data_IF_082916728903
#
_entry.id   IF_082916728903
#
_cell.length_a   1.000
_cell.length_b   1.000
_cell.length_c   1.000
_cell.angle_alpha   90.00
_cell.angle_beta   90.00
_cell.angle_gamma   90.00
#
_symmetry.space_group_name_H-M   'P 1'
#
loop_
_entity.id
_entity.type
_entity.pdbx_description
1 polymer ?
#
# COMPACT_ATOMS: atom_id res chain seq x y z
N UNK A 1 -20.77 -21.95 22.27
CA UNK A 1 -19.33 -22.47 21.93
C UNK A 1 -19.16 -21.98 21.21
N UNK A 2 -17.89 -21.29 20.59
CA UNK A 2 -16.99 -20.78 19.42
C UNK A 2 -17.21 -22.12 18.58
N UNK A 3 -17.76 -21.57 17.16
CA UNK A 3 -17.64 -22.58 16.02
C UNK A 3 -15.67 -22.39 15.19
N UNK A 4 -14.96 -23.26 15.60
CA UNK A 4 -13.52 -22.76 15.19
C UNK A 4 -13.37 -23.80 14.20
N UNK A 5 -12.79 -22.65 13.17
CA UNK A 5 -12.63 -23.12 11.96
C UNK A 5 -12.16 -24.54 11.73
N UNK A 6 -12.40 -25.70 11.13
CA UNK A 6 -11.89 -26.57 11.14
C UNK A 6 -10.61 -27.14 10.57
N UNK A 7 -10.55 -25.59 9.63
CA UNK A 7 -8.89 -25.70 8.37
C UNK A 7 -8.58 -24.37 8.55
N UNK A 8 -7.43 -24.15 8.86
CA UNK A 8 -6.85 -22.37 8.77
C UNK A 8 -6.15 -22.61 8.42
N UNK A 9 -5.80 -21.83 7.00
CA UNK A 9 -4.96 -21.80 6.09
C UNK A 9 -4.06 -20.58 5.55
N UNK A 10 -2.49 -20.55 5.78
CA UNK A 10 -2.00 -19.33 5.90
C UNK A 10 -1.43 -18.95 3.77
N UNK A 11 -1.74 -18.35 3.07
CA UNK A 11 -1.22 -18.58 1.98
C UNK A 11 -0.76 -16.69 1.26
N UNK A 12 0.67 -16.63 1.30
CA UNK A 12 1.54 -15.68 1.11
C UNK A 12 1.03 -15.24 -0.55
N UNK A 13 1.29 -13.73 -0.77
CA UNK A 13 1.36 -13.57 -2.35
C UNK A 13 2.85 -13.88 -2.57
N UNK A 14 3.17 -14.28 -3.75
CA UNK A 14 4.58 -14.50 -4.12
C UNK A 14 5.71 -13.73 -3.97
N UNK A 15 5.57 -12.43 -4.21
CA UNK A 15 6.81 -11.19 -3.83
C UNK A 15 6.77 -11.03 -2.12
N UNK A 16 5.84 -11.71 -1.38
CA UNK A 16 5.29 -10.99 0.00
C UNK A 16 6.89 -11.61 0.36
N UNK A 17 7.87 -13.00 0.57
CA UNK A 17 9.11 -13.05 1.46
C UNK A 17 9.78 -12.46 1.26
N UNK A 18 10.25 -12.29 -0.10
CA UNK A 18 11.32 -11.14 -0.10
C UNK A 18 11.59 -9.55 0.27
N UNK A 19 10.37 -9.24 0.76
CA UNK A 19 10.61 -7.73 1.32
C UNK A 19 10.16 -8.30 2.98
N UNK A 20 10.11 -9.17 3.61
CA UNK A 20 10.13 -9.40 4.81
C UNK A 20 11.05 -8.99 5.47
N UNK A 21 12.55 -9.20 4.99
CA UNK A 21 13.61 -8.64 5.93
C UNK A 21 14.04 -7.15 5.77
N UNK A 22 13.99 -7.00 4.49
CA UNK A 22 13.61 -4.95 4.41
C UNK A 22 12.82 -4.53 5.42
N UNK A 23 11.37 -5.00 5.46
CA UNK A 23 10.60 -4.57 5.87
C UNK A 23 10.64 -4.49 7.47
N UNK A 24 10.60 -5.61 8.27
CA UNK A 24 11.37 -5.67 9.64
C UNK A 24 12.38 -5.15 10.28
N UNK A 25 13.61 -4.45 9.21
CA UNK A 25 14.49 -4.12 9.72
C UNK A 25 14.07 -2.26 9.35
N UNK A 26 13.45 -1.67 8.32
CA UNK A 26 13.03 -0.37 8.11
C UNK A 26 12.82 0.33 9.29
N UNK A 27 11.64 -0.24 10.39
CA UNK A 27 10.71 0.74 11.04
C UNK A 27 9.95 1.28 10.80
N UNK A 28 9.62 2.17 11.34
CA UNK A 28 8.64 3.29 11.49
C UNK A 28 8.62 4.42 9.96
N UNK A 29 7.81 4.53 9.15
CA UNK A 29 7.88 5.41 8.37
C UNK A 29 8.40 6.72 9.01
N UNK A 30 9.18 7.79 7.55
CA UNK A 30 9.59 9.21 7.76
C UNK A 30 8.05 9.41 7.51
N UNK A 31 7.53 11.05 8.28
CA UNK A 31 6.27 11.63 7.91
C UNK A 31 5.83 11.50 6.62
N UNK A 32 4.94 11.85 5.95
CA UNK A 32 4.25 11.55 4.73
C UNK A 32 5.05 11.01 3.94
N UNK A 33 5.80 10.10 4.12
CA UNK A 33 6.76 9.36 2.50
C UNK A 33 6.55 7.67 2.48
N UNK A 34 4.87 8.01 3.31
CA UNK A 34 4.51 6.08 2.81
C UNK A 34 4.76 5.52 1.47
N UNK A 35 4.90 6.26 0.27
CA UNK A 35 5.04 5.57 -1.14
C UNK A 35 6.21 5.80 -1.03
N UNK A 36 7.08 6.72 -1.15
CA UNK A 36 8.53 6.41 -1.23
C UNK A 36 9.58 5.19 -0.55
N UNK A 37 8.55 5.22 1.25
CA UNK A 37 9.13 4.52 1.99
C UNK A 37 9.00 3.26 1.19
N UNK A 38 7.93 2.51 0.67
CA UNK A 38 7.71 1.43 0.72
C UNK A 38 8.60 1.25 -0.85
N UNK A 39 8.72 1.99 -1.98
CA UNK A 39 9.39 1.80 -2.94
C UNK A 39 10.47 1.65 -2.47
N UNK A 40 11.43 2.01 -1.62
CA UNK A 40 12.90 1.72 -1.17
C UNK A 40 12.65 0.24 -0.60
N UNK A 41 12.21 0.19 0.53
CA UNK A 41 11.81 -1.37 0.87
C UNK A 41 11.96 -2.34 -0.39
N UNK A 42 10.81 -2.44 -1.50
CA UNK A 42 11.04 -2.81 -2.47
C UNK A 42 12.29 -2.97 -3.83
N UNK A 43 12.73 -1.89 -3.82
CA UNK A 43 14.20 -2.14 -4.66
C UNK A 43 15.24 -2.25 -3.72
N UNK A 44 15.01 -2.35 -2.37
CA UNK A 44 16.35 -3.04 -1.43
C UNK A 44 15.99 -4.50 -1.21
N UNK A 45 15.02 -5.01 -1.13
CA UNK A 45 14.35 -6.53 -1.59
C UNK A 45 14.91 -6.85 -2.54
N UNK A 46 14.86 -5.97 -4.06
CA UNK A 46 15.52 -7.13 -5.24
C UNK A 46 17.26 -6.37 -5.53
N UNK A 47 17.63 -6.44 -4.24
CA UNK A 47 19.79 -5.93 -4.60
C UNK A 47 19.73 -4.55 -4.94
N UNK A 48 18.41 -3.33 -4.97
CA UNK A 48 18.79 -1.93 -5.38
C UNK A 48 18.98 -1.44 -4.37
N UNK A 49 20.68 -1.25 -4.35
CA UNK A 49 21.30 -0.84 -2.99
C UNK A 49 21.47 0.99 -2.90
N UNK A 50 21.39 1.40 -1.71
CA UNK A 50 21.91 2.48 -1.63
C UNK A 50 20.77 3.53 -1.56
N UNK A 51 19.64 2.84 -2.37
CA UNK A 51 18.33 3.93 -2.38
C UNK A 51 17.41 4.66 -0.99
N UNK A 52 17.64 5.59 -0.87
CA UNK A 52 17.96 6.69 0.24
C UNK A 52 16.16 7.10 0.09
N UNK A 53 15.28 6.99 0.97
CA UNK A 53 14.07 7.46 0.96
C UNK A 53 13.95 8.99 0.63
N UNK A 54 14.34 9.69 1.38
CA UNK A 54 14.25 11.44 0.54
C UNK A 54 14.76 11.55 -0.74
N UNK A 55 15.71 10.60 -0.98
CA UNK A 55 16.00 10.77 -2.73
C UNK A 55 14.79 10.14 -3.62
N UNK A 56 13.94 9.13 -3.21
CA UNK A 56 13.02 8.60 -3.54
C UNK A 56 11.90 9.53 -3.83
N UNK A 57 11.56 10.52 -2.60
CA UNK A 57 10.49 11.10 -2.42
C UNK A 57 10.95 12.62 -3.80
N UNK A 58 11.83 13.22 -3.08
CA UNK A 58 12.92 14.26 -4.65
C UNK A 58 12.26 13.56 -5.90
N UNK A 59 12.87 12.29 -5.82
CA UNK A 59 11.97 12.08 -7.66
C UNK A 59 10.86 11.67 -7.70
N UNK A 60 10.03 11.00 -6.59
CA UNK A 60 8.59 11.52 -6.97
C UNK A 60 7.77 12.42 -6.06
N UNK A 61 8.58 13.87 -6.80
CA UNK A 61 8.39 15.07 -6.39
C UNK A 61 7.25 15.19 -5.21
N UNK A 62 7.50 14.41 -4.34
CA UNK A 62 7.07 14.38 -2.49
C UNK A 62 6.77 15.67 -2.24
N UNK A 63 5.55 16.35 -1.67
CA UNK A 63 5.73 17.70 -0.41
C UNK A 63 5.49 17.33 0.89
N UNK A 64 5.81 17.97 1.41
CA UNK A 64 5.27 17.62 3.50
C UNK A 64 4.58 18.79 3.57
N UNK A 65 3.50 18.39 4.23
CA UNK A 65 2.48 19.58 5.11
C UNK A 65 3.01 20.44 5.74
N UNK A 66 2.69 21.55 6.00
CA UNK A 66 3.42 22.27 7.24
C UNK A 66 2.57 22.95 8.19
N UNK A 67 3.08 22.41 9.72
CA UNK A 67 1.83 22.32 10.58
C UNK A 67 2.21 21.54 11.47
N UNK A 68 1.34 21.13 12.69
CA UNK A 68 1.21 20.45 13.21
C UNK A 68 1.38 18.77 13.04
N UNK A 69 2.37 18.16 13.15
CA UNK A 69 2.55 16.81 12.88
C UNK A 69 1.47 15.66 13.11
N UNK A 70 0.90 16.13 14.32
CA UNK A 70 -0.52 15.32 14.99
C UNK A 70 -1.62 15.03 14.12
N UNK A 71 -1.50 15.92 12.94
CA UNK A 71 -2.80 15.71 12.26
C UNK A 71 -2.27 14.87 11.02
N UNK A 72 -1.22 14.33 11.15
CA UNK A 72 -0.73 13.15 9.72
C UNK A 72 0.12 12.31 10.00
N UNK A 73 -0.25 12.22 11.35
CA UNK A 73 0.79 10.68 12.48
C UNK A 73 -0.30 10.08 12.77
N UNK A 74 -0.47 8.84 12.60
CA UNK A 74 -1.07 8.06 13.48
C UNK A 74 -1.44 8.32 15.08
N UNK A 75 -2.58 8.39 15.80
CA UNK A 75 -2.23 8.24 17.20
C UNK A 75 -1.69 7.34 17.55
N UNK A 76 -0.33 7.81 18.87
CA UNK A 76 0.45 7.47 19.43
C UNK A 76 1.37 6.78 18.57
N UNK A 77 1.87 7.27 17.15
CA UNK A 77 3.29 7.20 16.62
C UNK A 77 4.10 8.71 17.01
N UNK A 78 5.13 8.62 16.87
CA UNK A 78 5.71 9.89 16.95
C UNK A 78 6.52 9.91 15.33
N UNK A 79 6.25 11.52 15.38
CA UNK A 79 6.71 11.98 14.07
C UNK A 79 7.73 11.68 14.22
N UNK A 80 8.52 11.55 12.61
CA UNK A 80 9.56 11.36 12.22
C UNK A 80 9.46 12.26 10.91
N UNK A 81 10.54 13.17 11.08
CA UNK A 81 11.13 14.59 10.38
C UNK A 81 12.71 14.56 9.83
N UNK A 82 13.41 13.17 10.03
CA UNK A 82 14.52 13.35 10.25
C UNK A 82 14.92 13.02 8.29
N UNK A 83 14.78 14.04 7.71
CA UNK A 83 14.85 13.70 5.94
C UNK A 83 16.81 14.02 5.73
N UNK A 84 16.99 13.13 5.32
CA UNK A 84 18.43 13.18 4.50
C UNK A 84 18.56 14.57 3.67
N UNK A 85 17.38 15.22 2.73
CA UNK A 85 17.47 16.24 2.54
C UNK A 85 16.44 17.07 2.47
N UNK A 86 16.36 18.32 2.03
CA UNK A 86 15.00 19.28 2.19
C UNK A 86 14.26 18.70 1.22
N UNK A 87 12.98 18.61 1.57
CA UNK A 87 11.72 18.26 0.20
C UNK A 87 10.89 19.39 0.50
N UNK A 88 10.37 19.57 -0.48
CA UNK A 88 9.18 20.57 -1.02
C UNK A 88 8.29 21.07 0.14
N UNK A 89 7.43 21.66 0.17
CA UNK A 89 6.75 21.89 1.66
C UNK A 89 5.39 22.43 0.99
N UNK A 90 4.33 22.62 1.31
CA UNK A 90 3.03 22.90 0.78
C UNK A 90 2.37 23.45 1.98
N UNK A 91 1.42 24.88 2.16
CA UNK A 91 0.11 24.84 3.03
C UNK A 91 -0.85 24.41 3.35
N UNK A 92 -1.60 23.50 2.29
CA UNK A 92 -2.35 22.99 1.79
C UNK A 92 -1.88 21.26 2.15
N UNK A 93 -2.47 21.02 3.29
CA UNK A 93 -2.20 19.28 3.69
C UNK A 93 -2.66 18.82 3.14
N UNK A 94 -3.79 19.03 2.22
CA UNK A 94 -4.88 17.65 1.34
C UNK A 94 -3.84 17.39 0.27
N UNK A 95 -2.80 18.34 -0.14
CA UNK A 95 -2.19 18.48 -1.03
C UNK A 95 -0.37 17.62 -0.74
N UNK A 96 -0.47 17.52 0.66
CA UNK A 96 0.59 16.68 0.99
C UNK A 96 1.11 15.51 0.50
N UNK A 97 1.71 14.76 0.55
CA UNK A 97 2.52 13.28 0.41
C UNK A 97 3.41 13.08 -1.35
N UNK A 98 2.67 12.02 -1.95
CA UNK A 98 3.29 11.48 -3.11
C UNK A 98 2.23 11.05 -4.31
N UNK A 99 2.01 11.70 -5.51
CA UNK A 99 1.15 11.06 -6.22
C UNK A 99 1.75 9.78 -7.26
N UNK A 100 0.52 8.86 -7.32
CA UNK A 100 0.87 7.84 -8.30
C UNK A 100 2.15 7.69 -9.32
N UNK A 101 1.88 8.48 -10.38
CA UNK A 101 2.60 8.72 -11.42
C UNK A 101 3.62 9.15 -10.93
N UNK A 102 3.93 10.47 -10.05
CA UNK A 102 5.63 10.32 -9.32
C UNK A 102 6.15 9.34 -8.78
N UNK A 103 5.05 8.36 -7.60
CA UNK A 103 5.94 7.29 -7.40
C UNK A 103 6.20 6.36 -8.74
N UNK A 104 5.53 5.84 -9.70
CA UNK A 104 5.95 5.05 -10.69
C UNK A 104 7.31 5.86 -11.38
N UNK A 105 7.48 7.02 -11.48
CA UNK A 105 8.73 7.62 -12.60
C UNK A 105 9.59 7.30 -11.12
N UNK A 106 9.66 7.36 -10.06
CA UNK A 106 10.65 7.75 -9.42
C UNK A 106 11.70 6.25 -9.08
N UNK A 107 10.46 4.90 -9.51
CA UNK A 107 10.90 3.80 -9.09
C UNK A 107 11.55 3.32 -10.30
N UNK A 108 10.97 3.62 -11.38
CA UNK A 108 11.28 3.52 -12.49
C UNK A 108 13.16 4.21 -12.89
N UNK A 109 13.30 5.55 -12.41
CA UNK A 109 14.45 6.16 -12.57
C UNK A 109 15.67 5.71 -11.67
N UNK A 110 15.01 5.20 -10.10
CA UNK A 110 16.30 4.85 -9.19
C UNK A 110 16.50 3.52 -9.47
N UNK A 111 15.30 2.68 -10.01
CA UNK A 111 16.00 1.42 -10.51
C UNK A 111 16.79 0.88 -11.83
N UNK A 112 16.80 2.08 -12.60
CA UNK A 112 17.43 2.26 -13.68
C UNK A 112 16.99 1.65 -14.84
N UNK A 113 15.53 1.24 -14.63
CA UNK A 113 14.76 0.71 -16.08
C UNK A 113 14.24 -0.87 -15.68
N UNK A 114 14.89 -0.88 -14.28
CA UNK A 114 14.80 -2.95 -13.68
C UNK A 114 13.70 -3.26 -12.92
N UNK A 115 13.01 -2.56 -12.66
CA UNK A 115 11.84 -2.63 -11.95
C UNK A 115 10.56 -1.25 -12.13
N UNK A 116 9.25 -1.80 -12.27
CA UNK A 116 8.11 -1.31 -13.02
C UNK A 116 7.15 -1.26 -12.33
N UNK A 117 6.48 -0.62 -11.56
CA UNK A 117 4.90 -0.23 -10.36
C UNK A 117 3.77 0.17 -11.69
N UNK A 118 3.24 -1.43 -12.13
CA UNK A 118 2.09 -1.21 -12.99
C UNK A 118 0.65 -0.68 -11.98
N UNK A 119 0.50 -0.02 -12.63
CA UNK A 119 -0.73 0.64 -11.50
C UNK A 119 -2.06 -0.30 -12.52
N UNK A 120 -2.75 -0.23 -11.27
CA UNK A 120 -3.94 -1.05 -11.62
C UNK A 120 -5.13 -0.17 -10.90
N UNK A 121 -6.22 -0.02 -11.57
CA UNK A 121 -7.64 0.43 -11.32
C UNK A 121 -8.61 -0.54 -11.82
N UNK A 122 -9.58 -0.35 -10.41
CA UNK A 122 -10.79 -1.33 -11.25
C UNK A 122 -12.40 -0.29 -10.29
N UNK A 123 -13.31 -1.26 -10.82
CA UNK A 123 -14.11 -1.15 -9.83
C UNK A 123 -14.27 -1.80 -8.41
N UNK A 124 -13.69 -1.27 -7.48
CA UNK A 124 -13.38 -1.75 -6.20
C UNK A 124 -14.18 -2.33 -5.56
N UNK A 125 -14.33 -3.80 -5.38
CA UNK A 125 -15.49 -4.93 -4.98
C UNK A 125 -14.44 -5.83 -4.53
N UNK A 126 -14.96 -6.61 -3.49
CA UNK A 126 -14.50 -7.74 -3.33
C UNK A 126 -14.59 -8.63 -4.08
N UNK A 127 -15.24 -8.81 -5.13
CA UNK A 127 -14.69 -9.69 -6.73
C UNK A 127 -13.81 -9.28 -7.30
N UNK A 128 -13.32 -7.98 -7.30
CA UNK A 128 -11.92 -7.34 -8.06
C UNK A 128 -10.95 -7.47 -7.29
N UNK A 129 -11.31 -7.37 -5.89
CA UNK A 129 -9.93 -8.22 -4.59
C UNK A 129 -9.60 -9.74 -5.27
N UNK A 130 -10.80 -10.40 -5.19
CA UNK A 130 -10.59 -12.42 -5.43
C UNK A 130 -9.86 -11.92 -6.88
N UNK A 131 -10.04 -11.25 -8.03
CA UNK A 131 -9.34 -11.15 -8.99
C UNK A 131 -7.76 -10.90 -9.03
N UNK A 132 -7.75 -9.56 -8.02
CA UNK A 132 -6.14 -9.35 -7.98
C UNK A 132 -5.26 -10.13 -7.06
N UNK A 133 -5.96 -10.93 -6.54
CA UNK A 133 -5.65 -12.88 -5.72
C UNK A 133 -5.36 -13.27 -6.73
N UNK A 134 -5.89 -13.80 -7.77
CA UNK A 134 -5.74 -14.97 -8.55
C UNK A 134 -4.49 -14.60 -9.49
N UNK A 135 -5.12 -13.47 -10.10
CA UNK A 135 -3.86 -13.03 -10.38
C UNK A 135 -2.45 -12.90 -10.12
N UNK A 136 -1.99 -12.62 -9.13
CA UNK A 136 -0.98 -12.83 -8.73
C UNK A 136 -0.43 -14.39 -8.04
N UNK A 137 -1.37 -14.92 -7.61
CA UNK A 137 -1.29 -16.63 -7.51
C UNK A 137 -0.92 -17.02 -8.63
N UNK A 138 -1.49 -16.99 -10.47
CA UNK A 138 -1.30 -17.97 -11.01
C UNK A 138 -0.36 -17.75 -11.50
N UNK A 139 -0.01 -16.04 -11.72
CA UNK A 139 1.48 -15.52 -11.78
C UNK A 139 2.99 -15.89 -11.26
N UNK A 140 2.79 -16.61 -10.64
CA UNK A 140 3.71 -16.85 -9.35
C UNK A 140 4.86 -16.56 -10.05
N UNK A 141 5.45 -16.47 -11.03
CA UNK A 141 6.76 -16.32 -11.64
C UNK A 141 7.16 -14.45 -11.22
N UNK A 142 6.11 -14.13 -11.32
CA UNK A 142 6.43 -12.46 -11.45
C UNK A 142 7.04 -12.25 -10.43
N UNK A 143 6.48 -12.69 -9.02
CA UNK A 143 7.36 -12.34 -7.84
C UNK A 143 6.30 -11.51 -7.69
N UNK A 144 5.41 -10.61 -8.28
CA UNK A 144 4.61 -8.95 -8.06
C UNK A 144 4.00 -9.09 -6.19
N UNK A 145 4.32 -7.87 -5.77
CA UNK A 145 4.18 -7.25 -4.73
C UNK A 145 3.18 -6.24 -4.65
N UNK A 146 1.62 -6.91 -4.55
CA UNK A 146 0.80 -5.72 -4.28
C UNK A 146 0.85 -4.30 -2.87
N UNK A 147 1.11 -3.08 -3.47
CA UNK A 147 1.10 -2.21 -2.86
C UNK A 147 0.01 -0.98 -3.38
N UNK A 148 -0.68 -0.54 -1.94
CA UNK A 148 -1.85 -0.59 -2.14
C UNK A 148 -1.89 0.96 -1.75
N UNK A 149 -2.76 1.95 -2.62
CA UNK A 149 -3.18 3.12 -1.81
C UNK A 149 -4.49 3.48 -1.58
N UNK A 150 -4.85 3.32 -0.11
CA UNK A 150 -6.18 3.10 0.34
C UNK A 150 -6.35 4.71 1.12
N UNK A 151 -7.74 4.73 1.64
CA UNK A 151 -8.22 5.58 2.55
C UNK A 151 -8.83 4.24 3.59
N UNK A 152 -7.50 4.96 5.01
CA UNK A 152 -7.50 4.07 6.05
C UNK A 152 -8.57 3.62 6.90
N UNK A 153 -9.57 4.74 6.98
CA UNK A 153 -10.73 4.99 7.64
C UNK A 153 -11.63 4.15 7.15
N UNK A 154 -11.87 3.98 6.30
CA UNK A 154 -12.45 1.93 6.09
C UNK A 154 -12.13 0.83 6.61
N UNK A 155 -10.48 0.71 6.97
CA UNK A 155 -10.48 -0.58 7.52
C UNK A 155 -11.11 -0.80 8.60
N UNK A 156 -10.87 -1.97 9.27
CA UNK A 156 -11.33 -2.32 10.60
C UNK A 156 -9.77 -1.93 11.32
N UNK A 157 -10.51 -1.39 12.25
CA UNK A 157 -8.95 -1.41 13.75
C UNK A 157 -8.04 -2.54 14.08
N UNK A 158 -6.76 -1.74 13.53
CA UNK A 158 -5.88 -2.84 13.38
C UNK A 158 -5.56 -4.50 14.78
N UNK A 159 -6.48 -4.19 15.75
CA UNK A 159 -6.12 -4.67 16.98
C UNK A 159 -7.64 -5.68 17.21
N UNK A 160 -8.12 -6.01 16.15
CA UNK A 160 -8.76 -7.48 15.90
C UNK A 160 -8.51 -8.12 16.92
N UNK A 161 -9.51 -9.18 17.71
CA UNK A 161 -9.30 -9.93 18.89
C UNK A 161 -8.74 -11.28 18.08
N UNK A 162 -8.15 -12.15 18.46
CA UNK A 162 -7.98 -13.64 18.14
C UNK A 162 -9.11 -14.05 17.82
N UNK A 163 -10.48 -14.13 18.78
CA UNK A 163 -11.61 -14.68 18.67
C UNK A 163 -12.20 -14.15 17.88
N UNK A 164 -12.05 -12.81 17.50
CA UNK A 164 -13.15 -12.52 16.65
C UNK A 164 -12.56 -12.38 15.09
N UNK A 165 -11.46 -12.63 14.90
CA UNK A 165 -10.54 -13.32 13.51
C UNK A 165 -11.31 -14.43 13.67
N UNK A 166 -11.05 -15.80 14.28
CA UNK A 166 -11.73 -16.91 14.02
C UNK A 166 -13.22 -17.23 13.97
N UNK A 167 -13.94 -16.27 15.10
CA UNK A 167 -15.32 -16.34 14.47
C UNK A 167 -15.36 -15.90 12.93
N UNK A 168 -14.88 -14.51 12.70
CA UNK A 168 -15.14 -14.08 11.49
C UNK A 168 -14.69 -15.13 9.73
N UNK A 169 -13.59 -15.84 10.26
CA UNK A 169 -13.13 -16.97 9.59
C UNK A 169 -14.30 -18.08 9.26
N UNK A 170 -14.86 -18.27 10.42
CA UNK A 170 -15.67 -19.25 10.77
C UNK A 170 -17.22 -18.93 10.12
N UNK A 171 -16.95 -17.69 9.90
CA UNK A 171 -18.48 -16.94 8.98
C UNK A 171 -19.27 -16.58 9.95
N UNK A 172 -19.19 -15.90 10.91
CA UNK A 172 -19.78 -15.71 12.20
C UNK A 172 -19.58 -13.77 11.79
N UNK A 173 -20.76 -13.24 12.19
CA UNK A 173 -20.83 -11.54 12.52
C UNK A 173 -19.85 -11.37 13.37
N UNK A 174 -19.27 -10.15 13.45
CA UNK A 174 -18.92 -9.78 14.25
C UNK A 174 -18.88 -8.32 14.18
N UNK A 175 -18.24 -7.29 15.30
CA UNK A 175 -18.48 -5.92 15.41
C UNK A 175 -17.11 -5.77 15.33
N UNK A 176 -16.48 -5.05 14.33
CA UNK A 176 -15.19 -4.83 13.91
C UNK A 176 -14.58 -3.77 15.18
N UNK A 177 -13.40 -3.51 15.24
CA UNK A 177 -12.40 -2.33 15.85
C UNK A 177 -13.15 -1.42 14.69
N UNK A 178 -12.97 0.16 15.38
CA UNK A 178 -13.20 1.20 14.17
C UNK A 178 -11.68 1.60 13.92
N UNK A 179 -11.35 2.12 12.96
CA UNK A 179 -10.48 2.18 12.26
C UNK A 179 -10.02 3.12 13.26
N UNK A 180 -8.25 2.64 13.64
CA UNK A 180 -7.37 3.54 14.30
C UNK A 180 -7.09 4.71 13.82
N UNK A 181 -7.17 5.28 12.45
CA UNK A 181 -6.56 6.22 11.54
C UNK A 181 -7.67 6.15 10.49
N UNK A 182 -7.78 7.66 10.03
CA UNK A 182 -8.54 8.37 8.77
C UNK A 182 -7.69 9.10 7.38
N UNK A 183 -7.15 8.47 7.13
CA UNK A 183 -6.18 9.11 5.56
C UNK A 183 -5.93 8.61 4.78
N UNK A 184 -5.30 9.13 3.43
CA UNK A 184 -4.94 8.67 2.13
C UNK A 184 -3.32 7.51 2.93
N UNK A 185 -2.86 6.27 2.60
CA UNK A 185 -2.05 5.56 2.94
C UNK A 185 -1.65 5.06 1.76
N UNK A 186 -0.25 4.45 1.89
CA UNK A 186 0.17 3.59 0.92
C UNK A 186 0.54 2.18 2.00
N UNK A 187 0.48 1.09 1.49
CA UNK A 187 0.62 -0.46 2.27
C UNK A 187 0.68 -2.10 1.50
N UNK A 188 1.17 -2.41 1.76
CA UNK A 188 1.20 -3.91 0.82
C UNK A 188 0.58 -5.06 1.36
N UNK A 189 0.30 -5.96 0.40
CA UNK A 189 -0.47 -7.07 0.68
C UNK A 189 0.90 -8.01 0.94
N UNK A 190 0.67 -9.31 2.34
CA UNK A 190 1.56 -10.25 2.30
C UNK A 190 1.13 -11.38 2.03
N UNK A 191 -0.67 -11.71 1.78
CA UNK A 191 -1.50 -12.79 1.91
C UNK A 191 -2.56 -12.85 1.99
N UNK A 192 -3.31 -13.64 2.47
CA UNK A 192 -4.72 -14.29 3.01
C UNK A 192 -4.47 -15.40 4.17
N UNK A 193 -4.77 -15.01 5.10
CA UNK A 193 -5.82 -16.07 6.15
C UNK A 193 -6.78 -16.99 5.82
N UNK A 194 -7.33 -17.88 5.18
CA UNK A 194 -8.61 -18.97 5.37
C UNK A 194 -8.74 -19.00 6.03
N UNK A 195 -9.93 -19.14 6.37
CA UNK A 195 -10.69 -19.86 7.14
C UNK A 195 -12.05 -21.12 6.37
N UNK A 196 -13.08 -21.51 7.09
CA UNK A 196 -13.77 -22.18 6.65
C UNK A 196 -14.78 -21.63 5.71
N UNK A 197 -14.92 -20.29 5.63
CA UNK A 197 -16.13 -19.41 5.24
C UNK A 197 -16.06 -18.16 4.34
N UNK A 198 -14.80 -17.77 5.73
CA UNK A 198 -14.58 -16.33 5.10
C UNK A 198 -12.81 -16.53 4.90
N UNK A 199 -12.53 -15.08 4.30
CA UNK A 199 -10.97 -14.73 4.28
C UNK A 199 -10.56 -13.81 4.68
N UNK A 200 -9.21 -13.23 5.41
CA UNK A 200 -8.55 -11.97 6.19
C UNK A 200 -7.17 -12.16 4.65
N UNK A 201 -7.31 -10.64 4.66
CA UNK A 201 -5.63 -10.21 4.17
C UNK A 201 -4.99 -9.81 4.83
N UNK A 202 -4.32 -10.38 4.96
CA UNK A 202 -2.81 -9.51 5.86
C UNK A 202 -2.19 -8.52 5.24
N UNK A 203 -2.47 -7.01 5.96
CA UNK A 203 -1.88 -5.64 5.66
C UNK A 203 -0.75 -5.89 6.09
N UNK A 204 0.66 -5.21 5.38
CA UNK A 204 1.08 -4.49 6.05
C UNK A 204 1.18 -3.32 5.88
N UNK A 205 1.98 -2.89 6.89
CA UNK A 205 1.63 -0.63 7.39
C UNK A 205 3.03 -0.50 7.76
N UNK A 206 3.13 0.16 7.45
CA UNK A 206 4.91 1.35 7.52
C UNK A 206 4.64 1.90 9.44
N UNK A 207 3.66 1.79 9.73
CA UNK A 207 3.69 1.88 11.12
C UNK A 207 3.62 1.20 12.25
N UNK A 208 4.74 0.46 12.51
CA UNK A 208 4.66 -0.77 13.70
C UNK A 208 4.04 -0.50 14.87
N UNK A 209 3.10 0.34 15.31
CA UNK A 209 2.26 0.63 16.17
C UNK A 209 0.72 0.12 15.86
N UNK A 210 0.80 -0.44 14.33
CA UNK A 210 -0.38 -0.92 13.92
C UNK A 210 -0.12 -2.93 14.53
N UNK A 211 -1.64 -3.23 14.92
CA UNK A 211 -1.87 -4.76 14.89
C UNK A 211 -0.36 -5.31 15.58
N UNK A 212 0.02 -6.29 14.84
CA UNK A 212 1.72 -7.38 15.12
C UNK A 212 2.55 -6.61 14.49
N UNK A 213 3.06 -5.36 14.84
CA UNK A 213 4.62 -4.92 14.05
C UNK A 213 4.30 -4.22 12.77
N UNK A 214 3.02 -3.42 12.61
CA UNK A 214 2.23 -2.88 11.81
C UNK A 214 1.65 -4.15 10.63
N UNK A 215 1.66 -5.36 10.95
CA UNK A 215 1.28 -6.61 10.28
C UNK A 215 -0.45 -6.40 11.25
N UNK A 216 -1.45 -6.26 10.11
CA UNK A 216 -3.20 -6.43 10.50
C UNK A 216 -3.51 -7.14 9.50
N UNK A 217 -5.21 -7.62 10.04
CA UNK A 217 -5.46 -8.02 8.78
C UNK A 217 -6.80 -7.44 8.60
N UNK A 218 -7.84 -7.64 7.35
CA UNK A 218 -8.42 -6.47 6.47
C UNK A 218 -9.26 -7.71 5.81
N UNK A 219 -10.98 -7.96 5.94
CA UNK A 219 -11.28 -8.06 5.41
C UNK A 219 -11.42 -8.10 3.62
N UNK A 220 -11.84 -8.53 2.69
CA UNK A 220 -11.62 -8.05 1.17
C UNK A 220 -12.36 -7.20 0.91
N UNK A 221 -13.60 -6.55 1.64
CA UNK A 221 -14.63 -5.81 1.62
C UNK A 221 -14.24 -4.35 2.01
N UNK A 222 -13.97 -4.32 2.95
CA UNK A 222 -12.60 -3.25 3.87
C UNK A 222 -12.26 -2.61 2.80
N UNK A 223 -10.76 -3.87 2.81
CA UNK A 223 -9.47 -3.14 1.39
C UNK A 223 -10.49 -2.52 0.12
N UNK A 224 -11.28 -3.11 -0.23
CA UNK A 224 -12.24 -2.79 -1.59
C UNK A 224 -12.51 -0.96 -1.22
N UNK A 225 -13.15 -1.00 0.01
CA UNK A 225 -13.74 0.35 0.35
C UNK A 225 -12.96 1.30 0.61
N UNK A 226 -11.27 0.82 1.22
CA UNK A 226 -10.18 1.76 1.07
C UNK A 226 -9.64 2.06 -0.27
N UNK A 227 -9.80 1.01 -1.14
CA UNK A 227 -9.21 1.30 -2.44
C UNK A 227 -10.34 2.24 -3.47
N UNK A 228 -11.36 2.03 -3.39
CA UNK A 228 -12.60 3.24 -3.92
C UNK A 228 -12.23 4.58 -3.75
N UNK A 229 -12.19 4.80 -2.00
CA UNK A 229 -11.73 5.91 -1.71
C UNK A 229 -13.44 6.79 -2.06
N UNK A 230 -14.02 6.86 -0.51
CA UNK A 230 -15.28 7.92 -0.63
C UNK A 230 -15.46 9.13 -0.22
N UNK A 231 -13.74 9.34 -0.80
CA UNK A 231 -13.56 11.22 0.14
C UNK A 231 -13.35 12.16 -0.79
N UNK A 232 -13.56 11.56 -2.91
CA UNK A 232 -13.16 12.41 -3.87
C UNK A 232 -12.08 12.21 -4.23
N UNK A 233 -11.15 11.36 -3.63
CA UNK A 233 -9.97 10.76 -4.43
C UNK A 233 -9.64 9.70 -4.46
N UNK A 234 -8.90 9.40 -5.70
CA UNK A 234 -8.81 8.05 -6.17
C UNK A 234 -8.15 7.15 -5.49
N UNK A 235 -8.06 5.52 -5.47
CA UNK A 235 -6.88 4.43 -4.51
C UNK A 235 -6.59 3.72 -5.77
N UNK A 236 -5.82 2.49 -5.63
CA UNK A 236 -5.66 1.82 -6.80
C UNK A 236 -4.61 1.15 -6.00
N UNK A 237 -4.69 0.09 -6.75
CA UNK A 237 -2.73 -1.11 -6.80
C UNK A 237 -1.82 -1.32 -7.80
N UNK A 238 -0.88 -0.23 -7.38
CA UNK A 238 0.90 -1.16 -7.71
C UNK A 238 0.71 -2.38 -7.54
N UNK A 239 1.26 -3.26 -9.11
CA UNK A 239 1.98 -4.43 -8.61
C UNK A 239 3.80 -3.98 -8.79
N UNK A 240 3.98 -4.18 -8.07
CA UNK A 240 5.98 -4.33 -8.05
C UNK A 240 6.08 -5.22 -8.40
N UNK A 241 7.12 -5.60 -10.01
CA UNK A 241 7.55 -6.35 -10.61
C UNK A 241 8.97 -6.25 -11.42
N UNK A 242 9.90 -7.15 -11.94
CA UNK A 242 10.56 -6.94 -12.59
C UNK A 242 10.11 -6.16 -14.34
N UNK A 243 10.79 -5.50 -14.76
CA UNK A 243 10.30 -4.42 -15.77
C UNK A 243 10.17 -5.35 -17.33
N UNK A 244 11.04 -6.67 -17.00
CA UNK A 244 10.30 -7.74 -18.25
C UNK A 244 9.39 -8.48 -18.09
N UNK A 245 8.47 -8.72 -17.24
CA UNK A 245 7.16 -8.68 -16.94
C UNK A 245 6.45 -7.81 -16.96
N UNK A 246 6.52 -6.22 -16.88
CA UNK A 246 5.67 -5.42 -17.10
C UNK A 246 4.62 -5.62 -18.52
N UNK A 247 4.84 -5.88 -19.35
CA UNK A 247 4.05 -5.80 -20.73
C UNK A 247 3.13 -7.10 -20.54
N UNK A 248 3.34 -8.25 -19.87
CA UNK A 248 2.62 -9.55 -19.21
C UNK A 248 1.95 -9.47 -18.19
N UNK A 249 2.12 -8.38 -17.54
CA UNK A 249 1.26 -8.43 -16.27
C UNK A 249 -0.14 -7.17 -16.44
N UNK A 250 0.10 -6.29 -17.70
CA UNK A 250 -0.37 -5.54 -17.87
C UNK A 250 -1.37 -5.96 -19.15
N UNK A 251 -0.98 -6.93 -19.72
CA UNK A 251 -2.25 -8.18 -21.00
C UNK A 251 -2.96 -9.10 -19.90
N UNK A 252 -2.11 -9.29 -18.73
CA UNK A 252 -3.49 -10.55 -17.52
C UNK A 252 -4.43 -9.34 -16.97
N UNK A 253 -3.90 -8.67 -16.63
CA UNK A 253 -4.94 -7.96 -15.93
C UNK A 253 -5.92 -6.71 -16.22
N UNK A 254 -6.00 -6.59 -17.95
CA UNK A 254 -6.44 -6.27 -18.91
C UNK A 254 -7.52 -7.46 -18.77
N UNK A 255 -7.51 -8.60 -19.36
CA UNK A 255 -8.16 -9.75 -19.04
C UNK A 255 -8.89 -9.94 -18.25
N UNK A 256 -8.77 -9.38 -17.13
CA UNK A 256 -8.97 -9.62 -15.55
C UNK A 256 -10.03 -8.09 -14.95
N UNK A 257 -10.22 -7.60 -16.13
CA UNK A 257 -10.99 -6.08 -16.52
C UNK A 257 -10.41 -5.02 -15.27
N UNK A 258 -8.92 -5.18 -15.13
CA UNK A 258 -8.65 -3.81 -14.56
C UNK A 258 -8.05 -3.23 -15.75
N UNK A 259 -8.34 -1.37 -15.16
CA UNK A 259 -7.59 -0.69 -16.43
C UNK A 259 -5.97 -0.16 -15.96
N UNK A 260 -5.16 -0.14 -17.07
CA UNK A 260 -3.83 0.22 -16.44
C UNK A 260 -3.96 1.83 -16.83
N UNK A 261 -3.70 2.36 -15.57
CA UNK A 261 -4.22 3.97 -15.56
C UNK A 261 -3.46 4.08 -14.55
N UNK A 262 -2.76 5.38 -14.09
CA UNK A 262 -2.82 5.79 -12.54
C UNK A 262 -3.82 6.37 -12.39
N UNK A 263 -3.79 6.80 -10.77
CA UNK A 263 -5.10 7.83 -10.29
C UNK A 263 -4.48 9.09 -9.83
N UNK A 264 -5.75 9.85 -9.00
CA UNK A 264 -5.46 11.00 -8.40
C UNK A 264 -5.61 11.08 -6.94
N UNK A 265 -4.69 10.78 -6.07
CA UNK A 265 -4.96 10.67 -5.00
C UNK A 265 -4.70 11.66 -4.05
N UNK A 266 -5.16 13.13 -5.14
CA UNK A 266 -5.47 14.31 -4.33
C UNK A 266 -3.78 15.00 -4.62
N UNK A 267 -2.74 14.12 -4.45
CA UNK A 267 -1.46 15.02 -4.25
C UNK A 267 -1.01 15.96 -6.20
N UNK A 268 -0.75 16.49 -5.66
CA UNK A 268 -0.43 17.19 -7.41
C UNK A 268 0.74 16.72 -7.98
N UNK A 269 0.41 16.12 -9.51
CA UNK A 269 2.11 16.17 -10.11
C UNK A 269 2.78 17.27 -10.52
N UNK A 270 4.09 17.62 -9.93
CA UNK A 270 4.48 18.84 -10.59
C UNK A 270 5.49 19.06 -12.29
N UNK A 271 4.55 19.32 -13.13
CA UNK A 271 5.34 18.98 -14.21
C UNK A 271 6.68 20.10 -14.41
N UNK A 272 7.62 19.82 -14.04
CA UNK A 272 9.28 20.86 -14.22
C UNK A 272 8.95 21.46 -15.71
N UNK A 273 8.27 22.60 -15.61
CA UNK A 273 7.81 23.49 -16.97
C UNK A 273 7.39 24.87 -16.59
N UNK A 274 6.85 24.93 -15.51
CA UNK A 274 7.14 26.37 -15.60
C UNK A 274 7.88 27.53 -14.83
N UNK A 275 8.79 27.73 -16.11
CA UNK A 275 9.78 29.00 -15.59
C UNK A 275 9.03 29.66 -15.43
N UNK A 276 9.29 30.29 -14.13
CA UNK A 276 8.52 31.67 -13.50
C UNK A 276 9.30 32.81 -14.77
N UNK A 277 8.38 33.14 -15.97
CA UNK A 277 8.48 34.27 -16.54
C UNK A 277 7.80 35.35 -16.48
N UNK A 278 8.10 36.75 -16.03
CA UNK A 278 7.52 38.01 -15.58
C UNK A 278 7.00 37.92 -14.33
#
# INVERSE_FOLDING_TARGET
>A
MLNLPACLSVKFFPGAERINQPYRLAGQQPDNLCGPYWASMLLQAHGVTGVDVTQLALLADSTLPIGDPTHWVPPGASSRQDYSQRLPETVNVQEAGTAATGLINAVFQASLGRYALVPLRANWSPESMEDLIALCQKNRSWEAVPLCNVQTGHFWGSRITLTDALAYLAGEDISPPEADWDVGHFVTLAGSVEGNQRSLLLVRDTYPIFGWDGYHLQPQDAIASALRRDDGKEGGVFLFVAAENQAEVEQQAREQSFDIASWDNGTPVRCDGQSQSS
#
